data_IF_054819991901
#
_entry.id   IF_054819991901
#
_cell.length_a   1.000
_cell.length_b   1.000
_cell.length_c   1.000
_cell.angle_alpha   90.00
_cell.angle_beta   90.00
_cell.angle_gamma   90.00
#
_symmetry.space_group_name_H-M   'P 1'
#
loop_
_entity.id
_entity.type
_entity.pdbx_description
1 polymer ?
#
# COMPACT_ATOMS: atom_id res chain seq x y z
N UNK A 1 -11.29 2.36 11.65
CA UNK A 1 -11.54 3.88 11.56
C UNK A 1 -12.98 4.01 10.28
N UNK A 2 -14.05 4.54 9.98
CA UNK A 2 -14.87 3.94 8.70
C UNK A 2 -14.40 5.43 8.19
N UNK A 3 -14.73 5.22 6.71
CA UNK A 3 -14.37 6.26 5.66
C UNK A 3 -15.22 7.55 6.34
N UNK A 4 -16.58 7.85 6.49
CA UNK A 4 -17.25 9.13 6.81
C UNK A 4 -16.44 9.83 7.93
N UNK A 5 -16.50 8.64 9.09
CA UNK A 5 -15.79 9.43 10.41
C UNK A 5 -14.54 10.48 9.63
N UNK A 6 -13.57 9.67 9.21
CA UNK A 6 -12.11 10.50 8.94
C UNK A 6 -12.64 11.61 7.94
N UNK A 7 -13.95 11.66 6.96
CA UNK A 7 -14.43 13.23 6.60
C UNK A 7 -14.59 13.66 7.34
N UNK A 8 -15.37 13.54 8.22
CA UNK A 8 -16.06 14.56 9.16
C UNK A 8 -15.05 15.43 9.86
N UNK A 9 -13.95 14.37 10.49
CA UNK A 9 -12.57 15.21 11.03
C UNK A 9 -12.05 16.01 10.30
N UNK A 10 -11.69 15.58 9.02
CA UNK A 10 -11.09 16.43 8.41
C UNK A 10 -11.56 18.10 7.88
N UNK A 11 -13.12 17.48 7.62
CA UNK A 11 -13.75 18.70 8.01
C UNK A 11 -13.97 19.88 8.78
N UNK A 12 -14.03 19.35 10.14
CA UNK A 12 -13.99 20.13 10.91
C UNK A 12 -12.47 21.06 11.14
N UNK A 13 -11.53 20.25 10.91
CA UNK A 13 -10.54 20.74 11.03
C UNK A 13 -10.05 21.94 9.83
N UNK A 14 -10.73 21.94 9.17
CA UNK A 14 -10.64 23.13 7.84
C UNK A 14 -11.51 24.10 8.54
N UNK A 15 -12.24 23.83 8.96
CA UNK A 15 -13.62 24.98 9.84
C UNK A 15 -12.81 25.76 10.80
N UNK A 16 -12.19 24.91 11.99
CA UNK A 16 -11.15 25.40 12.13
C UNK A 16 -10.11 26.13 12.52
N UNK A 17 -9.55 25.65 11.41
CA UNK A 17 -8.55 26.35 10.56
C UNK A 17 -8.75 27.39 9.67
N UNK A 18 -10.16 27.60 9.21
CA UNK A 18 -10.47 28.88 7.98
C UNK A 18 -10.94 30.24 9.11
N UNK A 19 -11.97 29.53 10.29
CA UNK A 19 -12.51 30.63 11.59
C UNK A 19 -11.17 30.82 12.18
N UNK A 20 -9.65 30.49 12.53
CA UNK A 20 -8.78 31.00 13.43
C UNK A 20 -8.28 31.76 12.53
N UNK A 21 -7.97 31.88 11.30
CA UNK A 21 -7.21 32.70 10.01
C UNK A 21 -8.26 33.99 9.82
N UNK A 22 -9.83 33.50 9.72
CA UNK A 22 -10.83 34.63 9.64
C UNK A 22 -10.49 35.91 11.01
N UNK A 23 -10.42 35.29 12.12
CA UNK A 23 -10.16 36.20 13.58
C UNK A 23 -9.07 36.94 13.54
N UNK A 24 -7.74 36.64 12.53
CA UNK A 24 -6.12 37.35 12.66
C UNK A 24 -6.34 38.72 11.32
N UNK A 25 -7.40 38.26 10.25
CA UNK A 25 -7.69 39.19 9.52
C UNK A 25 -7.29 40.59 9.51
N UNK A 26 -7.93 40.65 10.94
CA UNK A 26 -8.42 42.38 11.09
C UNK A 26 -7.60 43.23 12.60
N UNK A 27 -6.39 42.80 12.29
CA UNK A 27 -5.86 42.80 14.01
C UNK A 27 -4.20 43.66 13.25
N UNK A 28 -3.81 43.51 12.34
CA UNK A 28 -2.61 43.93 12.57
C UNK A 28 -2.01 44.68 10.99
N UNK A 29 -1.16 45.52 11.01
CA UNK A 29 -0.73 46.14 10.21
C UNK A 29 0.41 45.63 8.94
N UNK A 30 0.20 45.38 7.88
CA UNK A 30 0.43 45.47 6.65
C UNK A 30 2.11 44.95 5.84
N UNK A 31 2.65 44.15 6.46
CA UNK A 31 4.10 44.29 6.12
C UNK A 31 5.10 42.59 6.73
N UNK A 32 4.62 42.38 7.99
CA UNK A 32 5.33 41.08 8.73
C UNK A 32 4.15 40.20 9.01
N UNK A 33 4.41 38.81 8.30
CA UNK A 33 3.21 37.88 9.02
C UNK A 33 3.57 37.18 10.23
N UNK A 34 2.90 37.17 11.20
CA UNK A 34 3.67 36.39 12.38
C UNK A 34 4.17 35.21 12.09
N UNK A 35 4.99 34.43 13.05
CA UNK A 35 5.36 33.12 13.00
C UNK A 35 4.04 32.45 12.85
N UNK A 36 2.79 32.50 14.17
CA UNK A 36 1.89 31.84 14.54
C UNK A 36 1.11 31.85 13.13
N UNK A 37 0.77 33.31 12.68
CA UNK A 37 0.00 33.62 11.15
C UNK A 37 0.55 32.10 9.93
N UNK A 38 1.93 32.24 9.83
CA UNK A 38 2.78 31.63 9.11
C UNK A 38 2.16 29.96 9.06
N UNK A 39 2.63 29.80 10.21
CA UNK A 39 2.03 28.51 11.12
C UNK A 39 0.96 27.95 10.99
N UNK A 40 -0.21 28.40 11.22
CA UNK A 40 -1.58 28.38 10.77
C UNK A 40 -2.07 28.23 9.34
N UNK A 41 -1.44 29.52 7.98
CA UNK A 41 -1.63 29.33 6.85
C UNK A 41 -0.89 28.45 6.27
N UNK A 42 0.08 27.70 6.68
CA UNK A 42 0.39 26.63 6.31
C UNK A 42 0.19 25.08 6.14
N UNK A 43 -0.72 24.84 8.04
CA UNK A 43 -1.40 24.04 8.87
C UNK A 43 -2.71 23.99 8.12
N UNK A 44 -3.40 24.97 7.10
CA UNK A 44 -4.62 25.02 6.40
C UNK A 44 -3.86 24.62 5.20
N UNK A 45 -3.32 25.29 4.41
CA UNK A 45 -2.76 24.33 3.11
C UNK A 45 -2.40 23.07 3.53
N UNK A 46 -1.98 22.17 4.78
CA UNK A 46 -2.10 20.47 4.71
C UNK A 46 -3.16 20.50 4.51
N UNK A 47 -4.13 20.56 5.76
CA UNK A 47 -5.31 20.26 5.46
C UNK A 47 -6.36 20.33 4.06
N UNK A 48 -5.94 21.33 3.38
CA UNK A 48 -6.93 21.09 1.97
C UNK A 48 -6.11 20.43 0.86
N UNK A 49 -4.93 20.16 1.61
CA UNK A 49 -4.19 19.28 0.37
C UNK A 49 -4.37 17.37 1.08
N UNK A 50 -4.64 17.07 2.36
CA UNK A 50 -5.35 16.21 2.67
C UNK A 50 -6.85 16.06 2.07
N UNK A 51 -7.66 17.11 2.07
CA UNK A 51 -8.92 16.95 1.46
C UNK A 51 -8.91 16.68 -0.44
N UNK A 52 -7.96 17.26 -0.80
CA UNK A 52 -8.00 16.88 -2.34
C UNK A 52 -7.28 15.29 -2.44
N UNK A 53 -6.69 14.62 -1.50
CA UNK A 53 -6.01 13.23 -1.40
C UNK A 53 -7.35 12.01 -1.53
N UNK A 54 -8.52 12.45 -0.44
CA UNK A 54 -9.33 12.03 0.12
C UNK A 54 -10.51 11.76 -1.00
N UNK A 55 -10.56 13.09 -1.98
CA UNK A 55 -11.41 13.14 -2.77
C UNK A 55 -11.26 12.22 -4.17
N UNK A 56 -9.20 12.77 -4.45
CA UNK A 56 -9.17 11.73 -5.06
C UNK A 56 -9.21 9.94 -5.05
N UNK A 57 -9.07 9.72 -3.94
CA UNK A 57 -8.93 8.32 -3.52
C UNK A 57 -10.35 7.63 -3.60
N UNK A 58 -11.71 8.21 -3.40
CA UNK A 58 -13.37 8.29 -3.37
C UNK A 58 -13.08 8.17 -4.99
N UNK A 59 -12.71 8.63 -5.45
CA UNK A 59 -13.04 8.93 -7.08
C UNK A 59 -12.54 7.91 -7.65
N UNK A 60 -11.24 7.44 -7.28
CA UNK A 60 -10.34 6.62 -8.34
C UNK A 60 -11.30 5.10 -7.70
N UNK A 61 -11.64 4.84 -6.42
CA UNK A 61 -12.61 3.77 -5.87
C UNK A 61 -13.57 3.96 -6.53
N UNK A 62 -14.52 4.68 -6.91
CA UNK A 62 -15.64 4.70 -7.90
C UNK A 62 -15.37 4.09 -9.03
N UNK A 63 -14.23 4.55 -9.81
CA UNK A 63 -14.48 4.66 -11.32
C UNK A 63 -13.42 2.71 -11.23
N UNK A 64 -12.60 2.35 -10.19
CA UNK A 64 -12.43 0.70 -10.11
C UNK A 64 -13.90 0.07 -10.40
N UNK A 65 -14.72 0.67 -9.68
CA UNK A 65 -15.70 -0.36 -9.41
C UNK A 65 -17.01 0.33 -10.50
N UNK A 66 -16.74 1.29 -10.94
CA UNK A 66 -17.53 1.22 -12.09
C UNK A 66 -17.16 0.45 -13.19
N UNK A 67 -16.11 0.38 -13.68
CA UNK A 67 -15.25 -0.44 -14.61
C UNK A 67 -15.36 -2.12 -14.38
N UNK A 68 -15.30 -2.37 -13.14
CA UNK A 68 -15.60 -3.56 -12.53
C UNK A 68 -17.06 -4.19 -12.90
N UNK A 69 -17.73 -3.00 -12.39
CA UNK A 69 -19.29 -3.66 -13.01
C UNK A 69 -19.94 -3.60 -14.50
N UNK A 70 -19.04 -2.96 -15.19
CA UNK A 70 -19.37 -2.13 -17.00
C UNK A 70 -18.79 -2.98 -17.56
N UNK A 71 -17.48 -3.84 -17.25
CA UNK A 71 -16.54 -4.57 -17.77
C UNK A 71 -17.25 -5.70 -19.01
N UNK A 72 -18.64 -6.47 -18.69
CA UNK A 72 -19.00 -7.39 -19.25
C UNK A 72 -20.09 -6.43 -20.29
N UNK A 73 -20.41 -5.00 -20.55
CA UNK A 73 -21.02 -4.58 -21.14
C UNK A 73 -19.96 -3.99 -22.58
N UNK A 74 -18.95 -3.42 -21.90
CA UNK A 74 -17.93 -2.71 -22.87
C UNK A 74 -17.32 -3.83 -23.42
N UNK A 75 -16.94 -5.25 -23.06
CA UNK A 75 -16.31 -6.31 -23.78
C UNK A 75 -17.88 -6.84 -24.81
N UNK A 76 -18.99 -6.79 -24.58
CA UNK A 76 -19.95 -6.87 -26.33
C UNK A 76 -20.11 -5.70 -26.49
N UNK A 77 -19.77 -4.60 -26.38
CA UNK A 77 -19.90 -3.42 -27.00
C UNK A 77 -18.73 -3.45 -28.13
N UNK A 78 -17.43 -3.77 -27.64
CA UNK A 78 -16.20 -3.89 -28.27
C UNK A 78 -16.09 -4.94 -29.30
N UNK A 79 -17.05 -6.60 -28.95
CA UNK A 79 -17.17 -7.40 -29.68
C UNK A 79 -18.01 -6.98 -31.06
N UNK A 80 -19.40 -6.30 -30.73
CA UNK A 80 -20.23 -5.32 -31.85
C UNK A 80 -19.67 -5.04 -32.77
N UNK A 81 -18.51 -3.74 -32.21
CA UNK A 81 -18.14 -2.79 -32.92
C UNK A 81 -17.02 -3.49 -33.49
N UNK A 82 -15.66 -4.52 -33.63
CA UNK A 82 -15.39 -5.48 -34.20
C UNK A 82 -16.19 -6.58 -35.57
N UNK A 83 -17.34 -6.90 -34.61
CA UNK A 83 -17.93 -7.80 -36.21
C UNK A 83 -18.30 -6.45 -37.33
N UNK A 84 -19.06 -5.32 -37.12
CA UNK A 84 -19.33 -4.01 -37.10
C UNK A 84 -17.83 -3.96 -38.54
N UNK A 85 -17.08 -3.74 -38.10
CA UNK A 85 -15.33 -3.61 -38.55
C UNK A 85 -15.16 -4.47 -39.70
N UNK A 86 -15.40 -5.76 -39.42
CA UNK A 86 -14.89 -6.80 -39.94
C UNK A 86 -15.45 -6.51 -41.49
N UNK A 87 -17.57 -6.96 -40.95
CA UNK A 87 -17.91 -6.89 -42.41
C UNK A 87 -18.37 -5.45 -43.08
N UNK A 88 -17.72 -4.58 -42.64
CA UNK A 88 -17.10 -3.51 -43.55
C UNK A 88 -15.91 -3.41 -44.29
N UNK A 89 -15.13 -4.21 -44.07
CA UNK A 89 -14.06 -4.34 -44.87
C UNK A 89 -14.01 -5.19 -45.61
N UNK A 90 -15.18 -6.97 -45.24
CA UNK A 90 -15.72 -7.76 -46.33
C UNK A 90 -15.83 -7.01 -47.37
N UNK A 91 -17.59 -6.27 -46.99
CA UNK A 91 -18.04 -5.31 -48.28
C UNK A 91 -16.93 -4.51 -48.86
N UNK A 92 -16.41 -4.13 -48.84
CA UNK A 92 -15.03 -3.08 -49.61
C UNK A 92 -14.51 -4.48 -49.98
N UNK A 93 -14.19 -5.56 -50.13
CA UNK A 93 -13.25 -6.18 -50.97
C UNK A 93 -14.01 -6.78 -51.85
N UNK A 94 -15.23 -6.94 -51.50
CA UNK A 94 -16.38 -7.47 -52.87
C UNK A 94 -16.74 -6.16 -53.37
N UNK A 95 -17.06 -5.22 -53.36
CA UNK A 95 -16.70 -3.81 -54.47
C UNK A 95 -15.67 -3.60 -54.71
N UNK A 96 -14.47 -4.14 -55.06
CA UNK A 96 -13.57 -4.44 -56.12
C UNK A 96 -12.66 -3.24 -55.44
N UNK A 97 -12.73 -3.02 -54.22
CA UNK A 97 -11.98 -1.47 -53.74
C UNK A 97 -10.40 -2.29 -52.95
N UNK A 98 -9.60 -2.56 -53.28
CA UNK A 98 -7.91 -3.17 -53.05
C UNK A 98 -8.03 -1.94 -51.61
N UNK A 99 -8.44 -2.80 -50.29
CA UNK A 99 -7.77 -2.17 -48.76
C UNK A 99 -6.32 -1.70 -49.32
N UNK A 100 -5.98 -0.57 -49.35
CA UNK A 100 -5.19 0.52 -48.97
C UNK A 100 -4.68 0.64 -47.52
N UNK A 101 -4.01 -0.40 -46.72
CA UNK A 101 -3.92 -0.36 -46.03
C UNK A 101 -4.62 0.02 -44.68
N UNK A 102 -5.24 -0.72 -43.46
CA UNK A 102 -5.49 0.08 -42.31
C UNK A 102 -5.38 1.76 -41.54
N UNK A 103 -4.20 1.52 -42.20
CA UNK A 103 -3.94 3.28 -41.61
C UNK A 103 -4.61 4.52 -42.54
N UNK A 104 -4.85 3.90 -43.69
CA UNK A 104 -5.73 4.81 -45.14
C UNK A 104 -7.11 5.01 -44.33
N UNK A 105 -7.47 3.98 -43.65
CA UNK A 105 -8.91 3.90 -43.37
C UNK A 105 -9.66 4.53 -41.88
N UNK A 106 -8.79 4.51 -41.17
CA UNK A 106 -9.39 5.28 -39.67
C UNK A 106 -8.01 6.66 -39.69
N UNK A 107 -7.27 6.69 -40.49
CA UNK A 107 -6.49 8.14 -40.06
C UNK A 107 -5.66 7.57 -38.92
N UNK A 108 -4.17 7.91 -38.77
CA UNK A 108 -3.35 7.23 -37.95
C UNK A 108 -3.63 8.14 -37.11
N UNK A 109 -4.24 8.92 -36.55
CA UNK A 109 -4.39 9.36 -35.21
C UNK A 109 -5.56 8.63 -34.22
N UNK A 110 -7.14 7.88 -34.92
CA UNK A 110 -8.23 7.47 -34.39
C UNK A 110 -7.81 6.27 -34.18
N UNK A 111 -7.08 5.08 -35.23
CA UNK A 111 -7.11 3.85 -34.54
C UNK A 111 -5.88 3.57 -33.06
N UNK A 112 -5.35 4.41 -32.94
CA UNK A 112 -4.21 4.85 -32.12
C UNK A 112 -5.28 5.09 -30.72
N UNK A 113 -6.15 5.62 -30.55
CA UNK A 113 -7.14 6.18 -29.67
C UNK A 113 -8.09 5.13 -29.34
N UNK A 114 -8.46 4.34 -30.19
CA UNK A 114 -9.39 3.28 -30.00
C UNK A 114 -9.04 1.88 -29.58
N UNK A 115 -7.69 1.66 -29.43
CA UNK A 115 -6.84 0.35 -28.79
C UNK A 115 -6.96 -0.48 -29.43
N UNK A 116 -7.29 -0.36 -31.00
CA UNK A 116 -6.99 -1.23 -32.17
C UNK A 116 -5.61 -1.83 -32.32
N UNK A 117 -4.39 -1.22 -31.95
CA UNK A 117 -3.54 -1.48 -32.01
C UNK A 117 -2.24 -2.77 -31.47
N UNK A 118 -3.83 -3.54 -31.07
CA UNK A 118 -3.25 -5.29 -31.10
C UNK A 118 -3.58 -5.92 -32.25
N UNK A 119 -4.66 -5.65 -32.93
CA UNK A 119 -5.16 -5.77 -34.13
C UNK A 119 -4.00 -5.60 -35.34
N UNK A 120 -3.12 -4.78 -35.58
CA UNK A 120 -2.58 -5.07 -36.52
C UNK A 120 -1.08 -5.10 -36.19
N UNK A 121 -0.47 -6.24 -36.23
CA UNK A 121 0.49 -6.90 -36.31
C UNK A 121 1.74 -6.29 -36.10
N UNK A 122 2.05 -6.39 -34.68
CA UNK A 122 3.13 -5.49 -34.42
C UNK A 122 4.82 -5.41 -35.70
N UNK A 123 4.69 -4.17 -35.51
CA UNK A 123 6.53 -3.80 -36.62
C UNK A 123 7.11 -3.21 -35.32
N UNK A 124 8.60 -4.39 -35.37
CA UNK A 124 9.62 -4.43 -34.64
C UNK A 124 9.89 -2.66 -35.27
N UNK A 125 10.00 -1.67 -34.40
CA UNK A 125 11.11 -0.71 -34.56
C UNK A 125 11.92 -1.08 -33.41
N UNK A 126 13.54 -0.60 -33.81
CA UNK A 126 14.78 -0.93 -33.33
C UNK A 126 14.91 0.83 -32.95
N UNK A 127 15.06 0.77 -31.22
CA UNK A 127 16.22 1.85 -30.50
C UNK A 127 16.15 2.97 -31.25
N UNK A 128 16.27 3.88 -29.96
CA UNK A 128 17.30 5.23 -29.74
C UNK A 128 17.16 5.11 -28.46
N UNK A 129 18.30 6.18 -27.86
CA UNK A 129 19.02 4.97 -26.62
C UNK A 129 18.66 6.36 -25.37
N UNK A 130 18.43 6.26 -24.50
CA UNK A 130 18.81 6.73 -23.29
C UNK A 130 17.93 7.89 -22.33
N UNK A 131 17.33 7.82 -21.09
CA UNK A 131 17.78 8.36 -20.14
C UNK A 131 17.31 7.84 -18.96
N UNK A 132 17.74 7.50 -17.80
CA UNK A 132 17.56 7.02 -16.48
C UNK A 132 16.41 7.70 -15.60
N UNK A 133 15.68 7.07 -15.26
CA UNK A 133 15.36 6.89 -14.10
C UNK A 133 14.34 5.50 -13.66
N UNK A 134 14.85 4.93 -12.17
CA UNK A 134 13.98 3.92 -11.85
C UNK A 134 12.59 3.70 -11.70
N UNK A 135 12.24 2.65 -12.40
CA UNK A 135 10.49 2.63 -12.39
C UNK A 135 10.75 0.74 -13.09
N UNK A 136 9.46 0.28 -11.90
CA UNK A 136 9.03 -1.05 -11.35
C UNK A 136 8.99 -1.60 -12.50
N UNK A 137 9.87 -2.99 -13.11
CA UNK A 137 10.00 -3.75 -14.04
C UNK A 137 8.74 -5.20 -13.82
N UNK A 138 7.88 -4.15 -14.07
CA UNK A 138 6.21 -5.24 -14.41
C UNK A 138 6.90 -6.47 -15.59
N UNK A 139 7.05 -7.56 -14.59
CA UNK A 139 7.28 -8.92 -15.76
C UNK A 139 5.99 -9.09 -16.71
N UNK A 140 5.86 -8.57 -17.55
CA UNK A 140 4.43 -9.40 -18.31
C UNK A 140 4.75 -10.30 -19.26
N UNK A 141 4.70 -11.31 -18.55
CA UNK A 141 5.22 -13.38 -18.95
C UNK A 141 4.76 -13.05 -20.36
N UNK A 142 4.66 -12.89 -21.43
CA UNK A 142 4.44 -13.38 -22.79
C UNK A 142 4.12 -14.57 -22.68
N UNK A 143 3.22 -15.31 -23.22
CA UNK A 143 3.48 -16.61 -23.73
C UNK A 143 1.85 -16.71 -25.24
N UNK A 144 3.00 -17.10 -26.28
CA UNK A 144 1.83 -17.28 -27.89
C UNK A 144 1.76 -18.33 -27.53
N UNK A 145 0.39 -18.53 -27.48
CA UNK A 145 -0.03 -20.05 -27.45
C UNK A 145 -1.41 -19.55 -28.98
N UNK A 146 -1.08 -19.45 -29.96
CA UNK A 146 -2.12 -19.72 -30.98
C UNK A 146 -2.90 -21.01 -30.42
N UNK A 147 -4.41 -21.26 -30.68
CA UNK A 147 -5.35 -22.33 -31.10
C UNK A 147 -6.68 -21.97 -31.50
N UNK A 148 -7.63 -22.75 -31.80
CA UNK A 148 -8.76 -22.42 -32.16
C UNK A 148 -9.56 -22.74 -30.64
N UNK A 149 -11.09 -21.64 -31.35
CA UNK A 149 -11.66 -22.04 -30.19
C UNK A 149 -12.99 -23.33 -30.16
N UNK A 150 -12.57 -24.03 -29.09
CA UNK A 150 -13.09 -24.99 -28.28
C UNK A 150 -14.00 -24.74 -27.14
N UNK A 151 -14.66 -25.18 -26.67
CA UNK A 151 -15.48 -24.41 -25.06
C UNK A 151 -14.71 -24.90 -23.99
N UNK A 152 -14.28 -24.48 -23.47
CA UNK A 152 -13.37 -24.65 -22.15
C UNK A 152 -13.85 -25.02 -20.75
N UNK A 153 -13.68 -25.75 -19.64
CA UNK A 153 -13.74 -26.73 -19.12
C UNK A 153 -13.82 -25.84 -17.57
N UNK A 154 -15.23 -25.90 -17.00
CA UNK A 154 -15.13 -25.10 -15.89
C UNK A 154 -13.97 -24.63 -14.99
N UNK A 155 -13.25 -26.17 -14.89
CA UNK A 155 -11.53 -25.41 -14.07
C UNK A 155 -10.78 -24.63 -14.78
N UNK A 156 -11.13 -24.23 -15.94
CA UNK A 156 -9.76 -22.81 -16.48
C UNK A 156 -10.28 -21.78 -16.14
N UNK A 157 -11.74 -21.13 -15.68
CA UNK A 157 -12.35 -19.97 -15.73
C UNK A 157 -12.16 -19.67 -13.83
N UNK A 158 -11.72 -20.82 -13.47
CA UNK A 158 -11.07 -20.82 -11.66
C UNK A 158 -9.60 -19.97 -12.06
N UNK A 159 -8.88 -20.77 -12.70
CA UNK A 159 -7.69 -20.46 -12.56
C UNK A 159 -7.47 -18.89 -12.82
N UNK A 160 -7.99 -17.80 -13.59
CA UNK A 160 -8.23 -16.87 -14.04
C UNK A 160 -8.59 -15.54 -12.81
N UNK A 161 -9.10 -16.42 -11.91
CA UNK A 161 -9.09 -15.23 -10.30
C UNK A 161 -8.06 -15.65 -9.78
N UNK A 162 -6.99 -16.12 -9.78
CA UNK A 162 -6.21 -16.31 -8.94
C UNK A 162 -4.73 -15.00 -9.73
N UNK A 163 -4.80 -14.86 -10.76
CA UNK A 163 -3.58 -14.04 -11.72
C UNK A 163 -3.29 -12.61 -11.42
N UNK A 164 -4.28 -11.98 -10.91
CA UNK A 164 -4.47 -10.45 -10.32
C UNK A 164 -3.59 -10.48 -8.72
N UNK A 165 -2.66 -11.73 -8.28
CA UNK A 165 -1.83 -11.49 -7.17
C UNK A 165 -0.02 -11.01 -7.78
N UNK A 166 -0.54 -9.75 -6.86
CA UNK A 166 0.58 -8.39 -7.37
C UNK A 166 1.65 -9.27 -6.17
N UNK A 167 3.10 -9.81 -6.96
CA UNK A 167 3.92 -10.30 -6.00
C UNK A 167 5.28 -9.09 -6.03
N UNK A 168 5.55 -9.30 -4.45
CA UNK A 168 6.42 -8.19 -4.28
C UNK A 168 7.75 -9.22 -4.07
N UNK A 169 8.98 -8.43 -3.83
CA UNK A 169 10.77 -8.92 -3.75
C UNK A 169 10.77 -8.94 -2.70
N UNK A 170 11.20 -10.08 -1.21
CA UNK A 170 11.82 -9.78 -0.62
C UNK A 170 13.18 -9.24 -0.19
N UNK A 171 13.31 -8.51 0.64
CA UNK A 171 15.09 -8.10 -0.05
C UNK A 171 15.93 -8.70 1.20
N UNK A 172 15.30 -9.71 1.80
CA UNK A 172 16.55 -10.58 2.56
C UNK A 172 16.79 -12.10 1.70
N UNK A 173 15.45 -12.59 1.30
CA UNK A 173 15.61 -14.12 0.55
C UNK A 173 15.48 -13.54 -0.79
N UNK A 174 15.54 -12.26 -1.27
CA UNK A 174 14.78 -12.02 -3.01
C UNK A 174 13.85 -13.11 -3.41
N UNK A 175 13.45 -13.49 -3.06
CA UNK A 175 11.83 -14.24 -3.87
C UNK A 175 10.96 -13.33 -3.59
N UNK A 176 10.03 -13.73 -4.17
CA UNK A 176 9.19 -12.76 -4.97
C UNK A 176 7.59 -13.68 -4.24
N UNK A 177 7.08 -12.96 -3.35
CA UNK A 177 5.69 -13.02 -2.21
C UNK A 177 4.60 -12.48 -2.53
N UNK A 178 3.30 -12.83 -2.37
CA UNK A 178 2.76 -12.09 -2.77
C UNK A 178 2.04 -10.96 -1.81
N UNK A 179 1.37 -10.23 -2.23
CA UNK A 179 1.51 -8.93 -1.26
C UNK A 179 0.84 -8.82 -0.06
N UNK A 180 -0.12 -10.01 0.31
CA UNK A 180 -0.79 -10.62 1.75
C UNK A 180 0.59 -11.33 2.65
N UNK A 181 1.26 -11.58 2.15
CA UNK A 181 2.57 -12.26 2.69
C UNK A 181 3.25 -11.55 2.63
N UNK A 182 3.74 -10.06 2.65
CA UNK A 182 4.82 -9.37 2.81
C UNK A 182 4.62 -8.14 3.88
N UNK A 183 5.39 -8.20 4.78
CA UNK A 183 5.53 -6.80 5.29
C UNK A 183 6.72 -5.78 5.05
N UNK A 184 5.60 -4.79 5.08
CA UNK A 184 6.45 -3.64 4.95
C UNK A 184 6.72 -2.48 5.45
N UNK A 185 8.37 -2.31 5.92
CA UNK A 185 9.19 -1.65 6.45
C UNK A 185 8.99 -0.41 6.45
N UNK A 186 8.95 1.08 7.52
CA UNK A 186 9.14 2.16 7.49
C UNK A 186 10.14 2.89 6.63
N UNK A 187 10.72 1.93 6.40
CA UNK A 187 11.89 2.40 5.07
C UNK A 187 11.63 1.83 3.77
N UNK A 188 10.40 1.38 3.59
CA UNK A 188 9.42 1.45 2.26
C UNK A 188 10.41 -0.20 1.61
N UNK A 189 10.81 -0.84 2.93
CA UNK A 189 11.77 -2.30 2.01
C UNK A 189 10.74 -3.54 2.46
N UNK A 190 10.34 -4.37 1.68
CA UNK A 190 9.53 -5.79 1.80
C UNK A 190 10.35 -6.91 2.53
N UNK A 191 9.62 -7.51 3.05
CA UNK A 191 9.90 -8.47 4.00
C UNK A 191 8.92 -9.71 3.95
N UNK A 192 9.40 -10.78 3.19
CA UNK A 192 8.74 -12.07 3.45
C UNK A 192 7.87 -12.49 5.01
N UNK A 193 6.89 -13.07 5.53
CA UNK A 193 7.16 -13.17 6.94
C UNK A 193 7.66 -14.58 7.37
N UNK A 194 8.19 -15.38 6.47
CA UNK A 194 9.48 -15.82 7.00
C UNK A 194 10.30 -15.32 7.37
N UNK A 195 11.09 -14.44 6.85
CA UNK A 195 12.03 -13.45 6.80
C UNK A 195 12.11 -12.22 7.76
N UNK A 196 11.06 -11.91 8.26
CA UNK A 196 10.36 -10.74 9.34
C UNK A 196 10.52 -11.73 10.37
N UNK A 197 9.90 -13.25 10.70
CA UNK A 197 9.98 -14.19 11.65
C UNK A 197 11.43 -14.65 12.37
N UNK A 198 12.13 -14.07 11.22
CA UNK A 198 13.67 -14.92 11.18
C UNK A 198 14.48 -13.62 11.89
N UNK A 199 13.95 -12.48 11.71
CA UNK A 199 15.01 -11.23 11.97
C UNK A 199 14.59 -11.05 13.15
N UNK A 200 13.43 -11.32 13.48
CA UNK A 200 12.62 -11.18 15.38
C UNK A 200 13.32 -12.47 16.04
N UNK A 201 13.42 -13.84 15.48
CA UNK A 201 13.95 -14.67 16.43
C UNK A 201 15.37 -14.45 16.58
N UNK A 202 16.53 -13.61 15.89
CA UNK A 202 17.60 -13.38 15.47
C UNK A 202 18.20 -12.27 16.57
N UNK A 203 16.88 -11.16 16.69
CA UNK A 203 17.09 -10.25 17.87
C UNK A 203 17.09 -11.09 19.26
N UNK A 204 16.31 -11.62 19.39
CA UNK A 204 15.79 -12.91 21.02
C UNK A 204 17.74 -13.19 21.13
N UNK A 205 17.97 -13.42 19.96
CA UNK A 205 19.40 -14.26 20.49
C UNK A 205 20.65 -13.41 20.57
N UNK A 206 20.62 -12.93 19.50
CA UNK A 206 21.67 -11.67 19.77
C UNK A 206 20.91 -10.12 19.84
N UNK A 207 21.54 -9.57 21.34
CA UNK A 207 20.93 -8.47 21.96
C UNK A 207 21.81 -7.38 21.34
N UNK A 208 22.67 -7.07 20.39
CA UNK A 208 23.32 -6.13 19.52
C UNK A 208 21.94 -6.00 18.23
N UNK A 209 21.30 -7.19 18.15
CA UNK A 209 20.70 -6.94 16.81
C UNK A 209 19.16 -6.59 17.31
N UNK A 210 19.16 -6.19 18.34
CA UNK A 210 17.63 -5.62 19.01
C UNK A 210 17.74 -4.31 19.41
N UNK A 211 16.73 -3.48 19.00
CA UNK A 211 15.23 -4.15 18.44
C UNK A 211 15.83 -4.15 17.29
N UNK A 212 14.86 -5.56 16.39
CA UNK A 212 14.77 -5.64 15.06
C UNK A 212 14.43 -4.65 14.02
N UNK A 213 15.57 -3.67 13.21
CA UNK A 213 15.78 -2.71 12.30
C UNK A 213 15.84 -3.26 10.83
N UNK A 214 16.05 -1.98 9.88
CA UNK A 214 16.38 -2.43 8.57
C UNK A 214 16.41 -0.18 8.12
N UNK A 215 17.57 -0.20 7.58
CA UNK A 215 18.29 1.30 7.24
C UNK A 215 18.33 1.92 8.68
N UNK A 216 18.61 0.80 10.04
CA UNK A 216 18.62 1.69 11.14
C UNK A 216 17.51 2.28 11.85
N UNK A 217 16.21 1.72 11.46
CA UNK A 217 15.30 2.23 11.88
C UNK A 217 14.25 0.84 12.54
N UNK A 218 13.99 1.42 13.65
CA UNK A 218 13.42 0.01 13.94
C UNK A 218 12.33 -0.37 13.70
N UNK A 219 11.40 -1.52 13.84
CA UNK A 219 10.28 -2.11 13.24
C UNK A 219 9.20 -2.13 14.68
N UNK A 220 8.37 -1.13 14.29
CA UNK A 220 7.17 -1.08 15.86
C UNK A 220 6.31 -2.21 15.38
N UNK A 221 6.58 -2.98 16.49
CA UNK A 221 5.52 -4.17 17.33
C UNK A 221 4.61 -4.05 16.29
N UNK A 222 3.36 -3.06 16.56
CA UNK A 222 2.16 -3.05 15.91
C UNK A 222 2.01 -3.65 14.33
N UNK A 223 3.15 -3.17 13.75
CA UNK A 223 3.23 -3.05 11.94
C UNK A 223 3.42 -4.83 12.12
N UNK A 224 4.38 -5.44 12.87
CA UNK A 224 5.06 -6.50 12.63
C UNK A 224 3.37 -7.70 12.81
N UNK A 225 3.31 -7.31 14.47
CA UNK A 225 2.32 -8.66 14.83
C UNK A 225 0.91 -9.43 14.08
N UNK A 226 1.14 -9.22 12.57
CA UNK A 226 0.10 -9.99 11.52
C UNK A 226 1.26 -10.70 11.32
N UNK A 227 2.38 -10.53 11.03
CA UNK A 227 3.41 -11.60 11.19
C UNK A 227 4.15 -12.56 11.74
N UNK A 228 4.26 -12.53 12.73
CA UNK A 228 4.51 -13.33 13.77
C UNK A 228 3.39 -13.79 14.88
N UNK A 229 3.67 -14.94 15.81
CA UNK A 229 2.69 -15.65 16.24
C UNK A 229 2.87 -14.87 17.56
N UNK A 230 1.95 -15.55 18.32
CA UNK A 230 1.92 -15.10 19.96
C UNK A 230 2.86 -15.52 21.21
N UNK A 231 3.70 -16.51 20.54
CA UNK A 231 4.79 -16.57 21.32
C UNK A 231 5.98 -15.39 21.33
N UNK A 232 5.71 -14.92 20.18
CA UNK A 232 7.09 -14.50 19.44
C UNK A 232 6.72 -12.98 19.91
N UNK A 233 5.54 -12.09 19.88
CA UNK A 233 4.95 -11.00 20.34
C UNK A 233 5.32 -10.99 22.12
N UNK A 234 4.56 -12.19 22.45
CA UNK A 234 5.41 -12.10 23.80
C UNK A 234 6.51 -12.11 24.30
N UNK A 235 7.17 -13.36 23.52
CA UNK A 235 8.94 -12.25 23.68
C UNK A 235 9.25 -11.51 23.71
N UNK A 236 8.67 -11.17 22.61
CA UNK A 236 9.25 -9.50 22.31
C UNK A 236 8.95 -8.27 23.16
N UNK A 237 8.00 -8.31 23.85
CA UNK A 237 7.28 -7.49 24.67
C UNK A 237 8.14 -7.70 26.13
N UNK A 238 8.33 -8.76 26.89
CA UNK A 238 9.76 -9.13 27.35
C UNK A 238 11.23 -8.50 27.19
N UNK A 239 11.14 -8.68 26.14
CA UNK A 239 12.83 -8.32 25.78
C UNK A 239 12.70 -6.61 25.58
N UNK A 240 11.64 -6.42 25.18
CA UNK A 240 11.35 -5.00 25.23
C UNK A 240 11.47 -4.00 26.64
N UNK A 241 10.80 -4.34 27.53
CA UNK A 241 10.93 -4.13 29.03
C UNK A 241 12.75 -4.12 29.25
N UNK A 242 13.03 -5.62 29.39
CA UNK A 242 14.24 -5.79 29.63
C UNK A 242 15.81 -4.54 28.97
N UNK A 243 15.13 -3.90 27.57
CA UNK A 243 16.24 -3.55 26.91
C UNK A 243 16.05 -2.46 27.03
N UNK A 244 14.81 -1.56 27.87
CA UNK A 244 14.67 -0.21 28.16
C UNK A 244 14.97 -0.20 29.50
N UNK A 245 15.61 -0.95 30.35
CA UNK A 245 15.90 -1.05 31.62
C UNK A 245 17.71 -0.45 31.48
N UNK A 246 18.12 0.45 32.45
CA UNK A 246 19.37 0.72 32.10
C UNK A 246 20.37 -0.19 33.66
N UNK A 247 19.47 -0.42 34.55
CA UNK A 247 20.04 -1.17 35.45
C UNK A 247 19.63 -3.28 35.53
N UNK A 248 20.01 -3.63 34.40
CA UNK A 248 19.57 -5.09 34.29
C UNK A 248 20.13 -5.68 35.24
N UNK A 249 19.53 -6.08 35.93
CA UNK A 249 20.26 -7.92 36.87
C UNK A 249 19.87 -8.65 36.42
N UNK A 250 20.63 -9.73 35.87
CA UNK A 250 20.24 -10.80 35.81
C UNK A 250 20.78 -11.87 37.48
N UNK A 251 19.54 -12.90 37.32
CA UNK A 251 19.42 -13.65 38.51
C UNK A 251 20.46 -14.89 37.61
N UNK A 252 21.62 -15.43 38.07
CA UNK A 252 22.43 -16.41 37.89
C UNK A 252 21.85 -17.77 37.38
N UNK A 253 20.84 -17.58 37.83
CA UNK A 253 20.42 -19.35 38.49
C UNK A 253 19.82 -19.51 37.14
N UNK A 254 19.90 -20.96 36.63
CA UNK A 254 19.79 -21.12 35.32
C UNK A 254 18.58 -21.87 35.27
N UNK A 255 17.35 -21.91 36.44
CA UNK A 255 16.16 -22.28 36.34
C UNK A 255 15.06 -21.18 36.46
N UNK A 256 15.15 -19.86 36.02
CA UNK A 256 14.01 -18.73 36.44
C UNK A 256 13.25 -18.10 35.25
N UNK A 257 13.58 -19.18 33.75
CA UNK A 257 12.51 -19.22 32.92
C UNK A 257 11.28 -19.92 32.94
N UNK A 258 10.83 -20.55 34.28
CA UNK A 258 9.54 -21.17 33.82
C UNK A 258 8.92 -21.03 35.17
N UNK A 259 8.65 -20.03 36.15
CA UNK A 259 7.68 -19.31 37.04
C UNK A 259 7.27 -17.84 37.03
N UNK A 260 7.17 -17.25 35.66
CA UNK A 260 6.15 -16.06 35.84
C UNK A 260 4.90 -16.03 35.78
N UNK A 261 4.17 -17.71 35.93
CA UNK A 261 2.77 -18.13 35.79
C UNK A 261 2.12 -18.76 36.65
N UNK A 262 2.73 -18.23 38.18
CA UNK A 262 2.18 -18.63 39.50
C UNK A 262 3.09 -17.84 40.77
N UNK A 263 2.96 -16.81 40.54
CA UNK A 263 2.17 -15.57 41.52
C UNK A 263 1.99 -14.07 41.57
N UNK A 264 0.92 -13.95 40.65
CA UNK A 264 0.06 -12.34 40.99
C UNK A 264 -0.66 -12.86 41.63
N UNK A 265 -0.33 -13.16 43.13
CA UNK A 265 -1.63 -13.15 44.00
C UNK A 265 -0.66 -13.21 45.53
N UNK A 266 -1.13 -12.06 46.37
CA UNK A 266 -0.33 -11.61 47.72
C UNK A 266 0.88 -10.82 47.98
N UNK A 267 0.63 -9.47 48.21
CA UNK A 267 1.78 -9.28 49.68
C UNK A 267 2.89 -8.43 48.44
N UNK A 268 2.79 -7.26 48.46
CA UNK A 268 3.43 -6.07 49.72
C UNK A 268 3.24 -4.85 48.88
N UNK A 269 2.47 -4.29 49.84
CA UNK A 269 1.94 -2.64 49.66
C UNK A 269 3.37 -2.49 50.66
N UNK A 270 3.84 -2.10 50.73
CA UNK A 270 4.41 -0.96 51.88
C UNK A 270 3.95 0.18 52.71
N UNK A 271 3.80 -0.11 53.62
CA UNK A 271 3.09 0.77 54.66
C UNK A 271 4.06 1.53 54.95
N UNK A 272 2.87 3.20 54.59
CA UNK A 272 3.28 4.27 54.90
C UNK A 272 3.14 4.32 56.38
N UNK A 273 3.61 4.75 56.86
CA UNK A 273 3.65 4.90 58.61
C UNK A 273 3.88 6.26 58.77
N UNK A 274 2.27 6.70 58.83
CA UNK A 274 1.74 8.33 59.05
C UNK A 274 2.10 8.39 60.69
N UNK A 275 3.49 9.18 60.52
CA UNK A 275 3.38 9.90 62.23
C UNK A 275 3.49 11.09 62.01
N UNK A 276 1.95 11.86 61.97
CA UNK A 276 1.94 13.47 62.05
C UNK A 276 1.15 13.64 62.94
N UNK A 277 1.38 14.39 64.18
CA UNK A 277 0.84 15.18 65.26
C UNK A 277 -0.28 16.03 64.04
N UNK A 278 -1.56 15.67 64.63
CA UNK A 278 -2.43 16.93 65.05
C UNK A 278 -2.49 17.74 66.26
N UNK A 279 -2.23 18.52 66.56
CA UNK A 279 -2.63 19.40 67.56
C UNK A 279 -3.44 20.84 67.29
N UNK A 280 -4.58 20.95 68.31
CA UNK A 280 -5.36 22.16 67.94
C UNK A 280 -4.68 23.43 67.53
#
# INVERSE_FOLDING_TARGET
>A
MHEPTEELVLRLMQDDATCALGLMKGKERSDQMTDHELALTEWARELRHCACTFEDYKMAKSLATAVSHDGVALAAATEEENRAFQDRMTALQFGGLNPSTPDQLLGQKTAAMAGLTGLVGGFNTVSEQSRSTDTIEVRRSGLIETESPGAESSKVAAARNLDCQTHLKCVACMEAKLSFDIFKATCSHYYCRNCTGRLVHDSFVDESLFPPKCCRVPFPLPTMKAFLDEEMIRKFEEKTVEHNDFNRTYCSALLATQKHALHVSSELMPAYVSTGKWRF
#
